data_IF_010078762732
#
_entry.id   IF_010078762732
#
_cell.length_a   1.000
_cell.length_b   1.000
_cell.length_c   1.000
_cell.angle_alpha   90.00
_cell.angle_beta   90.00
_cell.angle_gamma   90.00
#
_symmetry.space_group_name_H-M   'P 1'
#
loop_
_entity.id
_entity.type
_entity.pdbx_description
1 polymer ?
#
# COMPACT_ATOMS: atom_id res chain seq x y z
N UNK A 1 48.69 67.61 17.94
CA UNK A 1 48.90 66.66 15.85
C UNK A 1 48.38 65.63 15.86
N UNK A 2 47.17 65.91 15.14
CA UNK A 2 46.23 64.69 14.25
C UNK A 2 46.89 63.04 14.90
N UNK A 3 45.93 62.37 15.03
CA UNK A 3 44.86 62.03 13.15
C UNK A 3 43.64 61.62 14.29
N UNK A 4 42.53 61.58 13.12
CA UNK A 4 41.41 60.90 13.84
C UNK A 4 41.47 59.21 13.60
N UNK A 5 40.75 58.56 14.03
CA UNK A 5 39.57 57.24 13.49
C UNK A 5 38.71 56.48 13.71
N UNK A 6 37.74 57.48 12.43
CA UNK A 6 36.17 57.27 12.95
C UNK A 6 36.25 55.83 12.08
N UNK A 7 35.72 55.00 13.13
CA UNK A 7 35.17 53.83 12.95
C UNK A 7 33.59 53.39 12.99
N UNK A 8 33.56 53.41 11.04
CA UNK A 8 32.24 53.10 10.83
C UNK A 8 31.63 51.45 10.76
N UNK A 9 30.87 51.22 12.35
CA UNK A 9 29.90 50.28 12.21
C UNK A 9 29.02 50.11 11.14
N UNK A 10 29.16 49.19 10.35
CA UNK A 10 28.11 48.95 9.21
C UNK A 10 27.26 47.81 9.53
N UNK A 11 26.43 48.25 10.39
CA UNK A 11 24.85 47.43 10.30
C UNK A 11 24.40 46.37 9.01
N UNK A 12 24.64 45.48 9.18
CA UNK A 12 24.29 44.61 8.01
C UNK A 12 22.85 44.05 8.48
N UNK A 13 22.43 44.54 7.87
CA UNK A 13 20.63 43.63 7.99
C UNK A 13 20.69 42.62 7.77
N UNK A 14 20.64 41.58 8.39
CA UNK A 14 20.05 40.09 8.16
C UNK A 14 18.30 40.32 7.83
N UNK A 15 18.14 40.00 6.79
CA UNK A 15 16.12 39.93 5.88
C UNK A 15 16.64 38.82 6.20
N UNK A 16 16.09 37.97 7.92
CA UNK A 16 15.49 36.61 7.60
C UNK A 16 14.83 36.01 6.68
N UNK A 17 15.07 35.44 5.20
CA UNK A 17 14.10 35.05 4.33
C UNK A 17 13.57 33.32 5.64
N UNK A 18 12.50 33.81 5.73
CA UNK A 18 11.58 32.75 6.58
C UNK A 18 11.48 31.69 5.17
N UNK A 19 12.31 30.96 4.97
CA UNK A 19 11.80 29.40 3.64
C UNK A 19 10.94 28.81 5.13
N UNK A 20 9.66 28.75 4.63
CA UNK A 20 8.72 27.77 5.19
C UNK A 20 7.84 27.36 3.98
N UNK A 21 9.17 26.00 3.31
CA UNK A 21 8.26 24.97 2.63
C UNK A 21 8.12 23.99 3.54
N UNK A 22 7.17 24.23 4.42
CA UNK A 22 6.86 23.07 5.27
C UNK A 22 6.54 21.95 4.71
N UNK A 23 7.14 20.73 4.25
CA UNK A 23 6.91 19.81 4.12
C UNK A 23 5.65 19.56 5.24
N UNK A 24 4.47 19.03 4.99
CA UNK A 24 3.51 19.10 5.53
C UNK A 24 4.51 17.59 6.73
N UNK A 25 4.46 18.32 7.86
CA UNK A 25 5.15 17.18 8.93
C UNK A 25 4.18 16.47 9.12
N UNK A 26 4.37 14.58 9.52
CA UNK A 26 3.79 13.70 9.72
C UNK A 26 3.17 14.04 11.30
N UNK A 27 2.29 13.15 11.34
CA UNK A 27 1.22 13.91 12.80
C UNK A 27 1.71 12.54 13.75
N UNK A 28 3.25 13.24 14.62
CA UNK A 28 3.97 12.44 15.58
C UNK A 28 2.69 12.41 16.33
N UNK A 29 1.78 13.23 16.93
CA UNK A 29 0.80 12.17 17.98
C UNK A 29 0.36 11.42 17.78
N UNK A 30 -0.35 11.37 16.70
CA UNK A 30 -1.45 9.92 15.86
C UNK A 30 -0.10 8.66 15.65
N UNK A 31 0.76 8.89 15.00
CA UNK A 31 2.02 8.03 15.03
C UNK A 31 2.76 7.71 16.11
N UNK A 32 2.74 8.02 17.38
CA UNK A 32 3.24 7.66 18.57
C UNK A 32 1.75 6.84 19.39
N UNK A 33 1.07 7.60 19.16
CA UNK A 33 -0.41 6.65 19.50
C UNK A 33 -0.72 5.46 18.66
N UNK A 34 -0.39 5.31 17.38
CA UNK A 34 -0.59 3.88 17.00
C UNK A 34 0.46 3.03 17.34
N UNK A 35 2.04 3.63 17.45
CA UNK A 35 2.71 2.54 17.91
C UNK A 35 2.70 1.95 19.07
N UNK A 36 2.30 2.71 20.23
CA UNK A 36 1.95 2.83 21.18
C UNK A 36 0.65 1.67 22.06
N UNK A 37 -0.14 2.10 21.24
CA UNK A 37 -1.39 1.40 21.58
C UNK A 37 -2.02 0.87 20.65
N UNK A 38 -1.36 0.26 19.38
CA UNK A 38 -2.40 -0.03 18.30
C UNK A 38 -3.51 0.38 18.05
N UNK A 39 -3.88 1.63 18.42
CA UNK A 39 -5.16 2.68 18.60
C UNK A 39 -5.13 3.58 17.69
N UNK A 40 -5.80 3.86 16.56
CA UNK A 40 -5.89 5.29 15.65
C UNK A 40 -6.75 5.34 14.78
N UNK A 41 -8.53 5.10 14.83
CA UNK A 41 -9.42 5.10 14.55
C UNK A 41 -9.41 6.89 14.29
N UNK A 42 -9.54 6.50 12.59
CA UNK A 42 -9.95 8.19 12.42
C UNK A 42 -8.61 8.94 12.47
N UNK A 43 -7.50 8.39 12.51
CA UNK A 43 -6.12 9.46 12.29
C UNK A 43 -5.66 9.62 11.12
N UNK A 44 -5.28 10.79 11.16
CA UNK A 44 -4.28 11.74 10.19
C UNK A 44 -3.05 10.77 10.15
N UNK A 45 -2.61 9.79 9.44
CA UNK A 45 -1.32 9.23 9.30
C UNK A 45 -0.86 9.62 8.01
N UNK A 46 -1.39 10.65 7.24
CA UNK A 46 -1.59 10.98 5.99
C UNK A 46 0.50 10.84 5.82
N UNK A 47 0.97 10.24 4.81
CA UNK A 47 2.72 9.80 4.29
C UNK A 47 3.33 9.62 5.79
N UNK A 48 2.96 8.91 6.70
CA UNK A 48 3.56 8.75 7.36
C UNK A 48 4.63 7.02 7.24
N UNK A 49 5.89 7.60 7.41
CA UNK A 49 6.96 6.33 7.46
C UNK A 49 6.81 5.31 8.61
N UNK A 50 5.94 3.81 8.23
CA UNK A 50 5.51 2.80 9.13
C UNK A 50 6.42 1.50 8.47
N UNK A 51 7.49 1.87 7.71
CA UNK A 51 8.39 0.95 7.02
C UNK A 51 8.67 -0.55 8.16
N UNK A 52 8.47 -1.85 8.33
CA UNK A 52 8.10 -2.71 8.88
C UNK A 52 7.76 -2.70 10.09
N UNK A 53 6.82 -2.06 10.38
CA UNK A 53 6.11 -1.48 11.80
C UNK A 53 5.46 -2.77 11.65
N UNK A 54 5.32 -3.10 12.98
CA UNK A 54 4.72 -4.09 13.86
C UNK A 54 3.32 -3.23 14.33
N UNK A 55 1.99 -3.76 13.18
CA UNK A 55 1.21 -3.23 13.41
C UNK A 55 -0.38 -4.48 13.84
N UNK A 56 0.00 -6.07 14.28
CA UNK A 56 -0.93 -6.48 14.26
C UNK A 56 -1.58 -6.23 14.96
N UNK A 57 -3.19 -6.45 14.69
CA UNK A 57 -4.34 -6.02 15.38
C UNK A 57 -4.67 -4.61 15.49
N UNK A 58 -3.47 -4.11 14.57
CA UNK A 58 -4.30 -2.59 14.94
C UNK A 58 -5.41 -2.09 14.45
N UNK A 59 -6.28 -1.05 15.51
CA UNK A 59 -7.12 -0.46 14.71
C UNK A 59 -6.93 0.59 14.19
N UNK A 60 -6.72 0.99 12.93
CA UNK A 60 -6.91 2.06 12.18
C UNK A 60 -8.15 2.01 11.24
N UNK A 61 -9.31 1.97 11.57
CA UNK A 61 -10.77 2.11 10.98
C UNK A 61 -10.57 3.42 10.63
N UNK A 62 -11.32 3.67 9.03
CA UNK A 62 -11.55 5.11 8.93
C UNK A 62 -9.79 5.67 8.76
N UNK A 63 -9.20 5.55 9.36
CA UNK A 63 -8.00 6.31 9.70
C UNK A 63 -7.32 6.78 7.95
N UNK A 64 -6.89 8.07 7.98
CA UNK A 64 -6.12 8.60 6.62
C UNK A 64 -4.66 8.34 7.02
N UNK A 65 -4.42 7.13 5.63
CA UNK A 65 -3.04 6.29 5.71
C UNK A 65 -2.35 6.77 4.09
N UNK A 66 -3.05 8.07 3.74
CA UNK A 66 -3.13 8.36 2.00
C UNK A 66 -1.69 8.41 1.79
N UNK A 67 -0.67 8.31 1.04
CA UNK A 67 0.67 8.06 0.90
C UNK A 67 1.69 7.46 1.79
N UNK A 68 1.21 7.29 2.65
CA UNK A 68 2.06 6.05 3.61
C UNK A 68 2.75 5.46 3.47
N UNK A 69 4.11 4.88 4.02
CA UNK A 69 5.01 4.03 3.53
C UNK A 69 4.87 2.76 4.82
N UNK A 70 4.06 2.00 4.52
CA UNK A 70 3.66 0.70 5.40
C UNK A 70 4.78 -0.55 4.12
N UNK A 71 5.65 -0.45 3.91
CA UNK A 71 6.40 -1.53 3.34
C UNK A 71 7.23 -2.08 3.85
N UNK A 72 6.16 -3.26 3.97
CA UNK A 72 7.13 -4.24 4.65
C UNK A 72 6.10 -4.45 6.09
N UNK A 73 5.72 -3.98 6.37
CA UNK A 73 4.86 -4.15 7.70
C UNK A 73 3.93 -5.16 8.22
N UNK A 74 3.99 -5.36 9.25
CA UNK A 74 3.10 -6.66 9.60
C UNK A 74 1.75 -5.77 10.11
N UNK A 75 0.21 -6.03 9.63
CA UNK A 75 -0.82 -6.15 9.68
C UNK A 75 -1.63 -6.79 9.81
N UNK A 76 -1.24 -8.09 10.14
CA UNK A 76 -1.94 -9.11 10.59
C UNK A 76 -3.05 -9.05 11.38
N UNK A 77 -4.18 -9.15 10.78
CA UNK A 77 -5.67 -8.93 11.73
C UNK A 77 -6.23 -7.52 12.27
N UNK A 78 -5.36 -6.72 11.39
CA UNK A 78 -5.44 -5.13 11.46
C UNK A 78 -6.93 -4.72 10.69
N UNK A 79 -7.73 -4.20 11.75
CA UNK A 79 -8.88 -3.26 11.54
C UNK A 79 -8.71 -1.98 10.30
N UNK A 80 -8.38 -2.01 8.77
CA UNK A 80 -8.53 -1.14 7.91
C UNK A 80 -9.98 -0.64 7.55
N UNK A 81 -11.01 -0.76 7.61
CA UNK A 81 -12.10 -0.71 7.18
C UNK A 81 -12.40 0.75 7.22
N UNK A 82 -12.80 0.98 6.16
CA UNK A 82 -12.96 2.39 5.67
C UNK A 82 -12.05 3.54 5.29
N UNK A 83 -10.19 2.83 5.42
CA UNK A 83 -9.30 3.81 5.55
C UNK A 83 -8.89 4.41 3.97
N UNK A 84 -8.50 5.15 4.20
CA UNK A 84 -7.88 5.84 3.17
C UNK A 84 -6.26 5.10 2.98
N UNK A 85 -6.16 4.25 2.16
CA UNK A 85 -4.80 3.87 1.43
C UNK A 85 -4.52 4.70 0.15
N UNK A 86 -4.89 5.39 -0.22
CA UNK A 86 -4.63 6.00 -1.79
C UNK A 86 -3.24 6.34 -1.50
N UNK A 87 -2.82 5.92 -2.87
CA UNK A 87 -1.08 6.28 -3.07
C UNK A 87 -0.17 5.24 -2.37
N UNK A 88 -0.29 4.98 -1.22
CA UNK A 88 0.41 4.70 0.05
C UNK A 88 1.30 3.39 -0.49
N UNK A 89 2.30 2.86 0.26
CA UNK A 89 3.34 1.91 -0.02
C UNK A 89 3.03 0.66 0.78
N UNK A 90 2.56 -0.44 0.29
CA UNK A 90 2.42 -1.75 1.11
C UNK A 90 3.34 -2.82 0.68
N UNK A 91 3.92 -2.42 0.22
CA UNK A 91 5.34 -3.48 -0.98
C UNK A 91 5.30 -4.28 0.18
N UNK A 92 5.12 -5.72 -0.14
CA UNK A 92 5.74 -6.70 1.02
C UNK A 92 5.23 -6.79 2.57
N UNK A 93 3.96 -6.34 2.32
CA UNK A 93 3.46 -6.18 3.68
C UNK A 93 2.32 -7.28 4.00
N UNK A 94 2.60 -7.94 5.22
CA UNK A 94 1.79 -9.08 6.14
C UNK A 94 0.19 -8.49 6.07
N UNK A 95 -0.61 -8.15 5.10
CA UNK A 95 -2.08 -8.13 5.41
C UNK A 95 -2.95 -9.13 5.79
N UNK A 96 -2.61 -10.61 6.01
CA UNK A 96 -3.30 -11.90 6.56
C UNK A 96 -4.65 -11.14 7.32
N UNK A 97 -6.06 -11.89 7.15
CA UNK A 97 -6.83 -11.76 7.96
C UNK A 97 -7.28 -10.55 8.11
N UNK A 98 -6.43 -8.96 7.48
CA UNK A 98 -6.69 -8.01 7.73
C UNK A 98 -8.06 -7.42 7.25
N UNK A 99 -9.03 -6.81 8.19
CA UNK A 99 -10.55 -6.37 7.97
C UNK A 99 -10.06 -4.76 6.99
N UNK A 100 -10.11 -4.98 5.03
CA UNK A 100 -10.03 -3.80 4.22
C UNK A 100 -11.18 -2.90 4.04
N UNK A 101 -12.08 -3.80 4.64
CA UNK A 101 -13.94 -3.64 3.82
C UNK A 101 -14.30 -2.02 3.88
N UNK A 102 -14.59 -1.52 2.45
CA UNK A 102 -14.66 0.09 1.93
C UNK A 102 -13.44 0.97 1.88
N UNK A 103 -12.34 0.17 1.82
CA UNK A 103 -10.64 1.11 1.71
C UNK A 103 -10.60 1.73 0.42
N UNK A 104 -10.13 2.67 0.97
CA UNK A 104 -9.82 3.15 -0.77
C UNK A 104 -8.43 2.50 -0.84
N UNK A 105 -8.31 1.92 -2.13
CA UNK A 105 -7.15 1.18 -2.46
C UNK A 105 -6.14 1.97 -3.95
N UNK A 106 -6.92 3.35 -3.99
CA UNK A 106 -6.52 3.74 -5.48
C UNK A 106 -5.01 4.21 -5.37
N UNK A 107 -4.83 3.91 -6.89
CA UNK A 107 -2.96 4.08 -6.75
C UNK A 107 -1.57 3.33 -5.73
N UNK A 108 -2.80 2.27 -4.82
CA UNK A 108 -1.98 1.69 -4.16
C UNK A 108 -1.27 0.37 -4.45
N UNK A 109 -0.14 0.81 -3.67
CA UNK A 109 1.47 -0.47 -3.83
C UNK A 109 1.09 -1.44 -3.06
N UNK A 110 0.56 -2.91 -3.44
CA UNK A 110 0.36 -4.16 -3.32
C UNK A 110 1.40 -5.12 -3.28
N UNK A 111 2.20 -4.92 -4.00
CA UNK A 111 3.38 -5.86 -5.01
C UNK A 111 3.78 -6.80 -3.55
N UNK A 112 4.18 -7.75 -3.88
CA UNK A 112 4.62 -8.75 -2.89
C UNK A 112 3.21 -9.00 -1.72
N UNK A 113 2.25 -8.18 -1.28
CA UNK A 113 2.17 -8.25 -0.46
C UNK A 113 1.06 -9.41 0.27
N UNK A 114 1.19 -9.59 1.02
CA UNK A 114 0.16 -10.98 2.01
C UNK A 114 -1.50 -10.69 2.30
N UNK A 115 -2.44 -11.16 1.44
CA UNK A 115 -3.68 -10.83 1.50
C UNK A 115 -4.85 -12.03 1.83
N UNK A 116 -3.73 -13.33 2.40
CA UNK A 116 -4.75 -14.12 2.93
C UNK A 116 -5.77 -14.15 3.83
N UNK A 117 -6.95 -14.50 3.65
CA UNK A 117 -7.99 -14.24 4.65
C UNK A 117 -8.62 -12.59 4.75
N UNK A 118 -7.89 -11.73 3.83
CA UNK A 118 -8.26 -10.27 4.13
C UNK A 118 -9.55 -9.85 3.34
N UNK A 119 -10.60 -9.12 4.02
CA UNK A 119 -11.92 -9.18 3.93
C UNK A 119 -11.63 -7.83 3.07
N UNK A 120 -12.04 -7.71 1.57
CA UNK A 120 -11.80 -6.59 1.23
C UNK A 120 -13.41 -6.55 0.20
N UNK A 121 -14.49 -6.59 1.06
CA UNK A 121 -15.59 -6.41 0.81
C UNK A 121 -16.24 -4.76 0.52
N UNK A 122 -16.46 -4.45 -1.13
CA UNK A 122 -16.58 -3.00 -1.24
C UNK A 122 -15.29 -2.42 -1.69
N UNK A 123 -14.01 -3.11 -2.00
CA UNK A 123 -12.66 -2.47 -2.18
C UNK A 123 -12.65 -3.17 -3.99
N UNK A 124 -12.62 -2.36 -4.68
CA UNK A 124 -11.78 -2.30 -6.26
C UNK A 124 -10.17 -2.32 -6.50
N UNK A 125 -9.45 -3.48 -6.61
CA UNK A 125 -8.09 -3.11 -6.97
C UNK A 125 -7.77 -3.11 -8.39
N UNK A 126 -8.84 -2.56 -9.37
CA UNK A 126 -8.06 -2.32 -10.68
C UNK A 126 -6.93 -1.60 -10.98
N UNK A 127 -7.05 -0.28 -9.68
CA UNK A 127 -5.81 0.69 -9.86
C UNK A 127 -4.89 0.54 -9.23
N UNK A 128 -5.01 -0.57 -8.34
CA UNK A 128 -3.84 -1.34 -7.50
C UNK A 128 -2.24 -1.81 -8.37
N UNK A 129 -1.51 -1.64 -7.73
CA UNK A 129 -0.46 -2.57 -8.15
C UNK A 129 -0.27 -3.99 -7.26
N UNK A 130 -0.35 -4.90 -7.69
CA UNK A 130 -0.53 -6.30 -7.04
C UNK A 130 0.05 -6.98 -7.57
N UNK A 131 1.27 -6.76 -8.47
CA UNK A 131 2.01 -8.12 -8.98
C UNK A 131 2.61 -8.80 -7.30
N UNK A 132 2.63 -9.75 -7.94
CA UNK A 132 3.18 -11.28 -6.83
C UNK A 132 2.44 -10.97 -5.73
N UNK A 133 1.16 -9.94 -5.47
CA UNK A 133 0.40 -10.34 -4.15
C UNK A 133 -0.30 -11.74 -4.22
N UNK A 134 -0.51 -12.32 -2.71
CA UNK A 134 -0.81 -13.08 -2.60
C UNK A 134 -2.34 -14.12 -1.89
N UNK A 135 -3.48 -14.81 -1.88
CA UNK A 135 -4.48 -14.54 -1.42
C UNK A 135 -5.62 -13.58 -1.49
N UNK A 136 -5.22 -12.87 -2.69
CA UNK A 136 -6.39 -11.65 -3.40
C UNK A 136 -8.01 -12.76 -3.24
N UNK A 137 -9.16 -12.89 -2.53
CA UNK A 137 -10.35 -13.15 -2.49
C UNK A 137 -10.88 -13.06 -3.73
N UNK A 138 -11.71 -13.88 -4.37
CA UNK A 138 -12.73 -13.81 -5.57
C UNK A 138 -13.60 -12.88 -6.04
N UNK A 139 -14.17 -12.50 -4.72
CA UNK A 139 -15.12 -11.17 -4.71
C UNK A 139 -14.02 -9.66 -4.98
N UNK A 140 -12.50 -10.25 -5.06
CA UNK A 140 -12.12 -8.62 -5.04
C UNK A 140 -11.94 -8.16 -7.15
N UNK A 141 -12.66 -8.72 -7.66
CA UNK A 141 -12.34 -8.45 -8.85
C UNK A 141 -13.00 -9.21 -9.94
N UNK A 142 -13.12 -9.16 -11.01
CA UNK A 142 -13.80 -9.89 -12.09
C UNK A 142 -13.32 -10.98 -12.81
N UNK A 143 -13.56 -11.74 -13.53
CA UNK A 143 -12.74 -12.81 -14.00
C UNK A 143 -11.95 -12.48 -15.34
N UNK A 144 -12.38 -10.94 -16.11
CA UNK A 144 -11.33 -10.83 -16.71
C UNK A 144 -9.84 -9.70 -16.20
N UNK A 145 -10.42 -9.39 -14.83
CA UNK A 145 -9.28 -8.81 -13.72
C UNK A 145 -8.54 -9.86 -13.93
N UNK A 146 -9.03 -11.16 -13.22
CA UNK A 146 -8.21 -12.48 -12.42
C UNK A 146 -7.32 -12.71 -13.66
N UNK A 147 -8.29 -12.81 -14.97
CA UNK A 147 -6.98 -13.48 -15.98
C UNK A 147 -6.24 -12.23 -16.58
N UNK A 148 -6.16 -10.98 -16.53
CA UNK A 148 -5.78 -10.61 -16.93
C UNK A 148 -4.12 -10.18 -15.80
N UNK A 149 -4.25 -10.45 -14.52
CA UNK A 149 -3.48 -10.84 -13.56
C UNK A 149 -2.72 -11.63 -13.58
N UNK A 150 -3.26 -13.06 -14.10
CA UNK A 150 -2.77 -14.37 -14.40
C UNK A 150 -1.46 -13.86 -15.45
N UNK A 151 -1.64 -13.72 -16.25
CA UNK A 151 -1.02 -13.38 -17.91
C UNK A 151 0.09 -12.29 -17.14
N UNK A 152 0.09 -10.77 -16.27
CA UNK A 152 1.18 -10.28 -15.97
C UNK A 152 2.18 -11.37 -15.05
N UNK A 153 1.38 -12.34 -13.61
CA UNK A 153 2.62 -13.02 -13.32
C UNK A 153 3.12 -13.89 -14.08
N UNK A 154 2.20 -15.00 -15.04
CA UNK A 154 3.30 -15.73 -15.82
C UNK A 154 4.55 -15.15 -16.59
N UNK A 155 4.15 -13.59 -17.05
CA UNK A 155 5.15 -13.10 -18.15
C UNK A 155 6.66 -12.65 -16.60
N UNK A 156 6.31 -12.61 -15.40
CA UNK A 156 7.44 -12.25 -14.73
C UNK A 156 7.78 -13.87 -13.80
N UNK A 157 7.65 -15.05 -14.35
CA UNK A 157 7.39 -16.13 -14.09
C UNK A 157 7.34 -17.47 -12.86
N UNK A 158 6.41 -16.20 -12.59
CA UNK A 158 5.05 -16.56 -11.28
C UNK A 158 4.13 -17.27 -11.73
N UNK A 159 4.31 -18.59 -11.95
CA UNK A 159 3.43 -19.28 -12.65
C UNK A 159 2.53 -20.31 -11.64
N UNK A 160 2.66 -20.48 -10.31
CA UNK A 160 1.95 -20.77 -9.80
C UNK A 160 0.81 -19.83 -9.35
N UNK A 161 1.87 -18.65 -8.66
CA UNK A 161 0.38 -17.26 -8.67
C UNK A 161 -0.41 -17.11 -10.14
N UNK A 162 0.11 -17.49 -11.22
CA UNK A 162 -0.52 -17.68 -12.72
C UNK A 162 -1.86 -18.07 -12.43
N UNK A 163 -1.53 -19.84 -12.11
CA UNK A 163 -2.58 -20.68 -12.29
C UNK A 163 -3.71 -20.75 -11.22
N UNK A 164 -3.21 -19.92 -10.21
CA UNK A 164 -4.17 -19.58 -9.39
C UNK A 164 -5.28 -18.55 -9.83
N UNK A 165 -4.82 -17.61 -10.47
CA UNK A 165 -5.66 -16.39 -10.95
C UNK A 165 -5.97 -16.62 -12.00
N UNK A 166 -6.12 -17.86 -13.12
CA UNK A 166 -6.69 -18.32 -13.61
C UNK A 166 -7.67 -19.47 -13.80
N UNK A 167 -7.51 -20.05 -12.31
CA UNK A 167 -8.52 -21.41 -11.47
C UNK A 167 -9.39 -20.34 -11.34
N UNK A 168 -9.26 -18.92 -10.29
CA UNK A 168 -10.23 -18.55 -10.35
C UNK A 168 -11.06 -17.69 -11.65
N UNK A 169 -10.64 -17.48 -12.67
CA UNK A 169 -10.94 -16.81 -13.70
C UNK A 169 -11.94 -18.05 -14.18
N UNK A 170 -11.95 -19.09 -14.14
CA UNK A 170 -12.58 -20.25 -14.70
C UNK A 170 -13.89 -20.42 -13.70
N UNK A 171 -13.56 -20.55 -12.50
CA UNK A 171 -14.52 -20.65 -11.36
C UNK A 171 -15.82 -19.36 -11.59
N UNK A 172 -15.33 -18.64 -12.15
CA UNK A 172 -16.28 -17.27 -12.18
C UNK A 172 -16.82 -17.25 -13.53
N UNK A 173 -15.63 -17.54 -15.12
CA UNK A 173 -16.71 -18.08 -16.27
C UNK A 173 -15.71 -19.30 -16.52
N UNK A 174 -16.31 -20.46 -17.14
CA UNK A 174 -16.30 -21.46 -16.99
C UNK A 174 -15.92 -21.86 -18.36
N UNK A 175 -16.20 -21.07 -19.03
CA UNK A 175 -16.16 -20.94 -20.89
C UNK A 175 -14.96 -20.10 -21.14
N UNK A 176 -14.59 -19.07 -20.37
CA UNK A 176 -13.29 -18.56 -20.93
C UNK A 176 -12.50 -19.16 -21.62
N UNK A 177 -12.41 -19.50 -22.53
CA UNK A 177 -11.38 -19.93 -23.52
C UNK A 177 -9.76 -20.02 -23.46
N UNK A 178 -9.57 -18.61 -23.19
CA UNK A 178 -8.15 -17.89 -23.15
C UNK A 178 -7.30 -18.53 -22.27
N UNK A 179 -8.44 -18.88 -20.75
CA UNK A 179 -7.62 -19.14 -19.27
C UNK A 179 -7.48 -20.44 -19.41
N UNK A 180 -8.37 -21.47 -19.90
CA UNK A 180 -7.38 -22.70 -20.15
C UNK A 180 -6.16 -22.68 -20.99
N UNK A 181 -6.34 -22.12 -21.90
CA UNK A 181 -4.63 -22.09 -23.02
C UNK A 181 -3.63 -21.55 -21.96
N UNK A 182 -3.51 -20.38 -21.25
CA UNK A 182 -3.04 -19.52 -20.33
C UNK A 182 -2.49 -20.99 -19.41
N UNK A 183 -2.98 -21.08 -18.45
CA UNK A 183 -2.97 -22.24 -17.68
C UNK A 183 -2.54 -23.37 -17.52
N UNK A 184 -3.08 -24.03 -19.27
CA UNK A 184 -2.29 -25.28 -19.50
C UNK A 184 -0.58 -24.53 -19.83
N UNK A 185 -0.26 -23.37 -20.71
CA UNK A 185 0.70 -23.07 -20.68
C UNK A 185 1.69 -22.51 -19.37
N UNK A 186 0.96 -22.38 -18.30
CA UNK A 186 1.94 -21.88 -17.21
C UNK A 186 1.97 -23.43 -16.28
N UNK A 187 1.23 -24.16 -16.39
CA UNK A 187 1.58 -25.89 -15.82
C UNK A 187 2.50 -25.97 -16.52
N UNK A 188 2.87 -26.50 -17.66
CA UNK A 188 3.74 -26.66 -18.55
C UNK A 188 5.01 -25.94 -18.41
N UNK A 189 5.16 -24.96 -18.39
CA UNK A 189 6.27 -24.40 -17.31
C UNK A 189 6.70 -24.59 -15.82
N UNK A 190 6.13 -25.16 -15.15
CA UNK A 190 5.91 -25.50 -14.03
C UNK A 190 7.03 -26.88 -13.87
N UNK A 191 6.32 -27.57 -15.21
CA UNK A 191 6.93 -29.01 -15.22
C UNK A 191 5.43 -30.32 -14.61
N UNK A 192 4.36 -29.79 -14.34
CA UNK A 192 3.25 -29.91 -14.37
C UNK A 192 2.13 -30.98 -15.97
#
# INVERSE_FOLDING_TARGET
MNIKLTILTTAALLTTTSLSTIAKAENLAHTQQLLSTKQCQGCDLTRVGLIMADLVGANLAGADLSRANLSRANLTGADLSGANLSGASLNGANLAGANLAGANLFSTDLREAFLVNAQLYGVSLSNAYIQGTIGIPDYAGTAEDFYAWGVVEAKRGNYKTAIEYYDKTLSMKPDFAPAFLARGMARFRLGE
#
